data_IF_951692810591
#
_entry.id   IF_951692810591
#
_cell.length_a   1.000
_cell.length_b   1.000
_cell.length_c   1.000
_cell.angle_alpha   90.00
_cell.angle_beta   90.00
_cell.angle_gamma   90.00
#
_symmetry.space_group_name_H-M   'P 1'
#
loop_
_entity.id
_entity.type
_entity.pdbx_description
1 polymer ?
#
# COMPACT_ATOMS: atom_id res chain seq x y z
N UNK A 1 24.99 0.36 46.20
CA UNK A 1 24.08 -0.41 45.61
C UNK A 1 22.95 -0.13 45.60
N UNK A 2 22.21 1.26 45.12
CA UNK A 2 20.54 2.39 45.21
C UNK A 2 20.41 2.62 43.92
N UNK A 3 21.38 2.80 43.07
CA UNK A 3 21.21 3.91 41.91
C UNK A 3 20.86 3.13 40.48
N UNK A 4 21.80 1.94 41.22
CA UNK A 4 21.64 0.77 39.77
C UNK A 4 20.56 0.47 39.19
N UNK A 5 19.47 0.27 40.53
CA UNK A 5 18.11 -0.05 40.03
C UNK A 5 17.22 0.70 39.70
N UNK A 6 16.95 1.95 39.81
CA UNK A 6 16.55 2.99 38.83
C UNK A 6 16.93 3.26 37.62
N UNK A 7 17.80 3.20 37.13
CA UNK A 7 18.08 3.26 35.80
C UNK A 7 17.71 2.40 34.96
N UNK A 8 17.68 1.01 35.33
CA UNK A 8 17.31 0.15 35.09
C UNK A 8 16.15 0.27 34.13
N UNK A 9 15.31 0.52 34.70
CA UNK A 9 13.88 0.40 34.32
C UNK A 9 13.41 1.62 33.25
N UNK A 10 13.78 2.74 32.97
CA UNK A 10 13.74 3.30 32.34
C UNK A 10 14.17 3.42 30.81
N UNK A 11 14.82 2.35 30.75
CA UNK A 11 15.57 1.99 29.48
C UNK A 11 14.56 1.42 28.54
N UNK A 12 13.93 0.08 29.26
CA UNK A 12 12.62 -0.50 28.96
C UNK A 12 11.59 0.24 28.31
N UNK A 13 11.33 1.27 28.64
CA UNK A 13 10.03 1.97 27.92
C UNK A 13 10.05 2.65 26.44
N UNK A 14 11.16 3.30 26.14
CA UNK A 14 11.86 3.75 25.08
C UNK A 14 12.06 2.65 23.93
N UNK A 15 11.83 1.72 24.06
CA UNK A 15 11.96 0.91 23.15
C UNK A 15 10.56 0.34 22.34
N UNK A 16 9.19 0.69 22.97
CA UNK A 16 7.79 0.41 22.60
C UNK A 16 7.52 1.48 21.90
N UNK A 17 8.15 2.99 21.72
CA UNK A 17 7.82 4.21 21.17
C UNK A 17 8.42 4.07 19.72
N UNK A 18 9.33 3.52 19.28
CA UNK A 18 9.45 3.45 18.15
C UNK A 18 8.30 2.17 16.88
N UNK A 19 8.06 1.41 18.31
CA UNK A 19 7.08 0.27 17.14
C UNK A 19 6.08 1.08 16.76
N UNK A 20 5.71 2.02 17.78
CA UNK A 20 4.02 3.13 17.47
C UNK A 20 4.21 3.56 16.24
N UNK A 21 5.52 4.13 15.95
CA UNK A 21 5.11 4.78 14.74
C UNK A 21 5.51 4.11 13.78
N UNK A 22 5.84 2.61 13.93
CA UNK A 22 6.27 1.42 12.49
C UNK A 22 4.79 1.15 11.89
N UNK A 23 3.77 2.20 11.14
CA UNK A 23 3.11 1.96 10.21
C UNK A 23 1.70 1.17 10.41
N UNK A 24 0.85 1.92 10.88
CA UNK A 24 -0.72 1.00 10.91
C UNK A 24 -0.85 1.77 9.58
N UNK A 25 -0.27 1.44 8.87
CA UNK A 25 -0.79 1.92 7.17
C UNK A 25 -0.71 0.65 5.94
N UNK A 26 -0.75 -0.52 6.55
CA UNK A 26 -0.76 -2.08 6.12
C UNK A 26 -1.77 -2.58 5.57
N UNK A 27 -2.99 -2.57 5.71
CA UNK A 27 -4.43 -3.27 5.65
C UNK A 27 -5.47 -2.87 5.14
N UNK A 28 -5.55 -1.42 4.43
CA UNK A 28 -6.54 -0.86 3.95
C UNK A 28 -6.20 -1.09 2.24
N UNK A 29 -5.53 -0.90 1.96
CA UNK A 29 -5.53 -1.17 0.32
C UNK A 29 -5.73 -2.41 -0.68
N UNK A 30 -5.37 -3.42 0.06
CA UNK A 30 -5.56 -4.47 -0.78
C UNK A 30 -7.40 -4.84 -0.89
N UNK A 31 -8.18 -4.40 0.24
CA UNK A 31 -9.43 -4.51 0.05
C UNK A 31 -10.31 -3.45 -0.75
N UNK A 32 -9.66 -2.28 -1.07
CA UNK A 32 -9.91 -1.03 -1.80
C UNK A 32 -10.42 -1.23 -3.29
N UNK A 33 -8.75 -2.29 -4.23
CA UNK A 33 -9.25 -2.58 -5.09
C UNK A 33 -10.62 -3.84 -5.47
N UNK A 34 -10.45 -4.66 -4.30
CA UNK A 34 -11.85 -6.03 -4.26
C UNK A 34 -12.89 -4.59 -4.63
N UNK A 35 -13.10 -4.07 -3.68
CA UNK A 35 -14.53 -3.38 -3.58
C UNK A 35 -14.77 -2.90 -4.85
N UNK A 36 -13.51 -1.85 -5.68
CA UNK A 36 -13.48 -1.05 -6.78
C UNK A 36 -13.87 -2.06 -8.12
N UNK A 37 -13.70 -3.46 -7.68
CA UNK A 37 -13.79 -4.64 -8.83
C UNK A 37 -15.22 -5.23 -8.60
N UNK A 38 -15.88 -5.57 -6.96
CA UNK A 38 -17.06 -5.43 -7.12
C UNK A 38 -18.41 -4.41 -7.26
N UNK A 39 -17.78 -3.67 -7.55
CA UNK A 39 -19.18 -2.66 -8.53
C UNK A 39 -18.68 -2.59 -9.86
N UNK A 40 -20.40 -2.85 -10.12
CA UNK A 40 -20.85 -3.01 -11.61
C UNK A 40 -20.69 -1.37 -12.03
N UNK A 41 -20.83 -0.42 -11.48
CA UNK A 41 -20.26 0.79 -12.28
C UNK A 41 -19.04 1.00 -12.92
N UNK A 42 -17.74 0.00 -12.13
CA UNK A 42 -16.24 0.18 -12.23
C UNK A 42 -16.82 -0.17 -13.69
N UNK A 43 -15.45 0.20 -14.20
CA UNK A 43 -15.24 -0.74 -15.53
C UNK A 43 -13.71 -1.60 -15.79
N UNK A 44 -14.35 -3.28 -15.24
CA UNK A 44 -12.79 -4.17 -15.36
C UNK A 44 -12.64 -4.72 -17.02
N UNK A 45 -11.03 -4.60 -16.76
CA UNK A 45 -10.57 -4.90 -18.53
C UNK A 45 -9.36 -5.94 -17.61
N UNK A 46 -9.48 -7.13 -17.88
CA UNK A 46 -8.78 -7.85 -17.42
C UNK A 46 -7.86 -8.55 -19.11
N UNK A 47 -6.66 -8.53 -19.04
CA UNK A 47 -5.83 -8.86 -20.12
C UNK A 47 -4.30 -9.42 -19.91
N UNK A 48 -3.87 -10.13 -20.88
CA UNK A 48 -2.54 -11.33 -20.60
C UNK A 48 -2.81 -12.23 -19.81
N UNK A 49 -3.67 -12.62 -20.23
CA UNK A 49 -4.48 -13.71 -19.35
C UNK A 49 -4.58 -13.85 -17.95
N UNK A 50 -5.08 -12.22 -17.55
CA UNK A 50 -5.20 -12.06 -15.55
C UNK A 50 -3.98 -11.48 -15.11
N UNK A 51 -2.14 -11.09 -16.14
CA UNK A 51 -1.65 -10.88 -15.78
C UNK A 51 -1.73 -9.12 -15.34
N UNK A 52 -2.34 -8.65 -16.34
CA UNK A 52 -2.73 -7.10 -16.14
C UNK A 52 -4.78 -7.39 -15.96
N UNK A 53 -4.34 -6.22 -15.27
CA UNK A 53 -5.71 -5.94 -14.81
C UNK A 53 -6.05 -4.01 -14.67
N UNK A 54 -7.24 -3.45 -15.57
CA UNK A 54 -7.72 -2.03 -15.40
C UNK A 54 -8.69 -1.79 -15.07
N UNK A 55 -8.71 -1.37 -13.96
CA UNK A 55 -9.96 -0.53 -13.27
C UNK A 55 -10.38 0.77 -13.55
N UNK A 56 -10.99 0.96 -14.13
CA UNK A 56 -11.76 2.35 -14.10
C UNK A 56 -12.48 2.70 -13.45
N UNK A 57 -13.01 4.06 -12.37
CA UNK A 57 -14.05 4.18 -12.09
C UNK A 57 -14.85 5.09 -12.72
N UNK A 58 -16.50 5.14 -12.16
CA UNK A 58 -17.38 6.11 -12.47
C UNK A 58 -16.80 7.77 -12.42
N UNK A 59 -16.20 7.75 -11.27
CA UNK A 59 -15.39 9.25 -10.83
C UNK A 59 -14.45 9.96 -11.46
N UNK A 60 -13.79 8.24 -12.82
CA UNK A 60 -12.50 8.84 -13.43
C UNK A 60 -11.38 8.62 -12.47
N UNK A 61 -11.27 7.94 -11.98
CA UNK A 61 -9.93 7.08 -11.29
C UNK A 61 -9.36 6.07 -12.18
N UNK A 62 -8.14 5.58 -12.53
CA UNK A 62 -7.89 4.51 -13.28
C UNK A 62 -7.38 3.83 -12.65
N UNK A 63 -7.14 2.57 -12.10
CA UNK A 63 -6.80 2.08 -11.30
C UNK A 63 -5.53 0.50 -12.29
N UNK A 64 -4.21 0.33 -12.09
CA UNK A 64 -3.46 -0.20 -13.48
C UNK A 64 -3.13 -1.57 -12.42
N UNK A 65 -3.21 -2.33 -12.23
CA UNK A 65 -2.35 -3.47 -12.08
C UNK A 65 -1.58 -4.47 -13.12
N UNK A 66 -0.33 -4.37 -12.80
CA UNK A 66 0.63 -5.33 -13.60
C UNK A 66 1.27 -6.34 -12.48
N UNK A 67 1.35 -7.41 -13.14
CA UNK A 67 1.85 -8.86 -12.67
C UNK A 67 2.84 -9.71 -13.71
N UNK A 68 4.53 -9.21 -13.44
CA UNK A 68 5.48 -9.69 -14.51
C UNK A 68 6.40 -10.85 -13.61
N UNK A 69 6.05 -11.90 -13.72
CA UNK A 69 7.65 -12.73 -13.34
C UNK A 69 7.76 -12.46 -12.04
N UNK A 70 7.12 -12.45 -11.06
CA UNK A 70 7.31 -12.14 -9.38
C UNK A 70 7.47 -10.52 -9.36
N UNK A 71 7.25 -9.62 -10.31
CA UNK A 71 7.17 -8.07 -10.08
C UNK A 71 5.73 -7.83 -9.91
N UNK A 72 5.39 -7.10 -8.81
CA UNK A 72 3.80 -6.52 -8.97
C UNK A 72 3.80 -5.14 -9.04
N UNK A 73 3.39 -4.21 -10.26
CA UNK A 73 3.32 -2.96 -10.21
C UNK A 73 1.96 -2.40 -10.54
N UNK A 74 1.60 -1.85 -9.12
CA UNK A 74 0.32 -0.80 -9.17
C UNK A 74 0.01 0.89 -9.32
N UNK A 75 -0.47 1.03 -10.07
CA UNK A 75 -0.39 2.68 -10.85
C UNK A 75 -2.34 2.91 -10.63
N UNK A 76 -1.96 4.00 -9.49
CA UNK A 76 -3.30 4.72 -8.95
C UNK A 76 -3.02 5.99 -9.81
N UNK A 77 -3.79 6.35 -10.44
CA UNK A 77 -4.66 7.49 -11.48
C UNK A 77 -5.62 8.40 -10.92
N UNK A 78 -5.69 9.24 -10.04
CA UNK A 78 -6.95 9.83 -9.68
C UNK A 78 -7.56 11.00 -10.27
N UNK A 79 -8.74 10.74 -10.45
CA UNK A 79 -9.73 12.51 -11.20
C UNK A 79 -8.94 13.65 -10.68
N UNK A 80 -8.64 13.67 -9.49
CA UNK A 80 -7.78 14.76 -8.87
C UNK A 80 -6.56 15.23 -9.48
N UNK A 81 -5.93 14.58 -10.20
CA UNK A 81 -4.82 14.37 -10.91
C UNK A 81 -3.33 13.96 -10.32
N UNK A 82 -3.85 13.66 -8.97
CA UNK A 82 -2.71 12.67 -8.15
C UNK A 82 -2.54 11.34 -8.76
N UNK A 83 -1.06 11.54 -9.03
CA UNK A 83 -0.77 9.81 -9.03
C UNK A 83 0.04 9.01 -8.19
N UNK A 84 -0.15 7.54 -8.06
CA UNK A 84 0.77 7.20 -7.01
C UNK A 84 0.89 5.60 -7.86
N UNK A 85 2.51 5.59 -7.78
CA UNK A 85 3.10 4.19 -7.87
C UNK A 85 3.05 3.48 -6.80
N UNK A 86 3.15 2.14 -7.21
CA UNK A 86 3.57 0.98 -6.04
C UNK A 86 4.47 -0.32 -7.19
N UNK A 87 5.85 -0.32 -6.73
CA UNK A 87 6.09 -1.19 -7.25
C UNK A 87 6.83 -2.38 -6.25
N UNK A 88 6.41 -3.65 -6.08
CA UNK A 88 7.04 -4.80 -5.02
C UNK A 88 7.82 -5.53 -5.99
N UNK A 89 9.43 -5.38 -5.79
CA UNK A 89 10.19 -6.58 -6.08
C UNK A 89 10.59 -7.23 -5.17
N UNK A 90 10.79 -8.84 -5.01
CA UNK A 90 11.01 -9.54 -3.97
C UNK A 90 10.77 -9.12 -2.51
N UNK A 91 10.06 -8.57 -2.50
CA UNK A 91 9.74 -8.89 -0.98
C UNK A 91 9.76 -6.79 -0.52
N UNK A 92 10.33 -6.17 -1.21
CA UNK A 92 11.01 -4.87 -1.51
C UNK A 92 9.47 -4.13 -1.66
N UNK A 93 8.93 -3.11 -0.84
CA UNK A 93 7.45 -2.20 -1.38
C UNK A 93 8.27 -1.11 -1.51
N UNK A 94 8.69 -0.11 -2.73
CA UNK A 94 9.09 0.75 -3.32
C UNK A 94 7.57 1.74 -3.82
N UNK A 95 6.96 2.77 -2.53
CA UNK A 95 5.99 3.41 -3.24
C UNK A 95 6.51 5.13 -3.42
N UNK A 96 5.49 5.12 -4.75
CA UNK A 96 6.27 6.99 -4.72
C UNK A 96 4.59 7.54 -4.98
N UNK A 97 4.60 8.57 -4.26
CA UNK A 97 3.19 9.59 -4.49
C UNK A 97 3.72 10.82 -5.60
N UNK A 98 3.43 11.35 -6.47
CA UNK A 98 3.88 12.01 -6.82
C UNK A 98 2.47 13.07 -6.75
N UNK A 99 2.56 14.76 -6.13
CA UNK A 99 1.45 15.66 -5.71
C UNK A 99 1.67 16.78 -6.54
#
# INVERSE_FOLDING_TARGET
MKYLFKTSLCILALSIGFVSCRDSEKEDEKTEVQELMEDPDNKVEVKDDGNKIKIETAEGDEIKIKMDDGEYKKKVDRADGSESKLKIEDGEVKKKTDN
#
